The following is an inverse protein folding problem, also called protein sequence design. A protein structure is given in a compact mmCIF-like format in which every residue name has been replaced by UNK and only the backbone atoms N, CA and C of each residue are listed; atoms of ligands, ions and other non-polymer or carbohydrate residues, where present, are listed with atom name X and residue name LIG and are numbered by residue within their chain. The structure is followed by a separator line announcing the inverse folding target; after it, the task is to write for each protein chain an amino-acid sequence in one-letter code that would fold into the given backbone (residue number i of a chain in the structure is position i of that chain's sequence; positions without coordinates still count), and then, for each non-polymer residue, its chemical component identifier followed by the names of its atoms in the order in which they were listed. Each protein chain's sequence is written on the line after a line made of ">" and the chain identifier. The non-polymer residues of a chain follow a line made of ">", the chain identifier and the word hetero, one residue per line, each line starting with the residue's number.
data_IF_199888829587
#
_entry.id   IF_199888829587
#
_cell.length_a   1.000
_cell.length_b   1.000
_cell.length_c   1.000
_cell.angle_alpha   90.00
_cell.angle_beta   90.00
_cell.angle_gamma   90.00
#
_symmetry.space_group_name_H-M   'P 1'
#
loop_
_entity.id
_entity.type
_entity.pdbx_description
1 polymer ?
#
# COMPACT_ATOMS: atom_id res chain seq x y z
N UNK A 1 -9.58 61.68 -42.88
CA UNK A 1 -10.46 60.54 -42.98
C UNK A 1 -9.14 59.30 -43.27
N UNK A 2 -8.88 58.34 -42.83
CA UNK A 2 -9.62 57.10 -42.09
C UNK A 2 -9.32 56.09 -42.06
N UNK A 3 -8.66 56.21 -40.90
CA UNK A 3 -7.23 54.74 -41.04
C UNK A 3 -7.46 54.71 -39.24
N UNK A 4 -8.08 54.42 -38.30
CA UNK A 4 -8.47 54.07 -37.23
C UNK A 4 -8.84 53.07 -37.16
N UNK A 5 -9.77 52.39 -38.25
CA UNK A 5 -10.88 51.65 -37.93
C UNK A 5 -11.24 50.27 -38.31
N UNK A 6 -9.63 49.73 -39.11
CA UNK A 6 -8.78 48.73 -39.34
C UNK A 6 -8.32 47.72 -38.11
N UNK A 7 -7.94 48.15 -37.14
CA UNK A 7 -6.51 47.64 -36.07
C UNK A 7 -7.94 47.39 -34.68
N UNK A 8 -9.20 47.92 -34.85
CA UNK A 8 -10.24 47.50 -33.77
C UNK A 8 -11.02 46.31 -34.32
N UNK A 9 -11.13 46.01 -35.76
CA UNK A 9 -12.00 45.51 -36.27
C UNK A 9 -10.97 43.16 -36.14
N UNK A 10 -9.64 44.16 -35.96
CA UNK A 10 -8.83 42.43 -36.06
C UNK A 10 -8.83 41.88 -34.65
N UNK A 11 -9.13 43.08 -33.54
CA UNK A 11 -8.90 42.29 -32.39
C UNK A 11 -10.22 41.53 -31.62
N UNK A 12 -11.08 42.15 -32.40
CA UNK A 12 -12.80 41.55 -32.20
C UNK A 12 -13.11 40.65 -32.71
N UNK A 13 -12.45 40.26 -33.83
CA UNK A 13 -12.70 39.16 -34.25
C UNK A 13 -12.18 37.79 -33.93
N UNK A 14 -10.84 38.00 -33.48
CA UNK A 14 -10.16 36.90 -32.98
C UNK A 14 -10.88 36.41 -31.64
N UNK A 15 -12.00 37.31 -30.72
CA UNK A 15 -12.28 37.09 -29.48
C UNK A 15 -13.41 36.99 -29.48
N UNK A 16 -14.23 36.38 -30.66
CA UNK A 16 -14.85 35.37 -30.95
C UNK A 16 -15.33 34.49 -31.63
N UNK A 17 -13.97 33.98 -31.80
CA UNK A 17 -13.85 31.99 -32.39
C UNK A 17 -13.23 31.54 -30.99
N UNK A 18 -13.21 32.25 -29.90
CA UNK A 18 -12.70 31.19 -28.57
C UNK A 18 -13.97 31.29 -28.13
N UNK A 19 -14.97 31.51 -27.84
CA UNK A 19 -16.36 31.22 -27.37
C UNK A 19 -17.39 30.09 -27.85
N UNK A 20 -17.42 29.71 -28.96
CA UNK A 20 -17.50 28.64 -29.82
C UNK A 20 -17.06 27.57 -29.77
N UNK A 21 -15.87 27.33 -28.55
CA UNK A 21 -15.48 25.68 -28.39
C UNK A 21 -16.31 25.55 -27.19
N UNK A 22 -16.73 26.00 -26.37
CA UNK A 22 -17.60 25.48 -25.15
C UNK A 22 -19.18 25.28 -25.07
N UNK A 23 -19.70 25.10 -26.76
CA UNK A 23 -21.10 24.32 -26.07
C UNK A 23 -21.21 23.05 -27.07
N UNK A 24 -21.70 21.84 -26.53
CA UNK A 24 -21.81 20.75 -26.63
C UNK A 24 -21.09 19.39 -27.21
N UNK A 25 -20.00 19.32 -26.20
CA UNK A 25 -19.70 17.76 -26.21
C UNK A 25 -21.17 16.63 -25.35
N UNK A 26 -22.03 16.78 -26.05
CA UNK A 26 -23.34 16.03 -25.45
C UNK A 26 -23.13 14.80 -26.48
N UNK A 27 -22.34 13.34 -26.15
CA UNK A 27 -22.55 12.50 -27.25
C UNK A 27 -22.01 11.46 -26.96
N UNK A 28 -20.93 11.29 -25.74
CA UNK A 28 -20.39 10.17 -25.02
C UNK A 28 -20.35 10.24 -23.67
N UNK A 29 -21.48 9.98 -23.39
CA UNK A 29 -22.20 9.16 -21.91
C UNK A 29 -21.85 7.52 -22.21
N UNK A 30 -20.89 7.28 -22.66
CA UNK A 30 -21.28 5.73 -22.58
C UNK A 30 -20.65 5.06 -21.67
N UNK A 31 -21.16 5.60 -20.13
CA UNK A 31 -20.87 5.10 -18.84
C UNK A 31 -22.25 4.16 -18.15
N UNK A 32 -23.60 4.39 -19.29
CA UNK A 32 -24.55 3.61 -18.62
C UNK A 32 -24.76 2.29 -19.50
N UNK A 33 -24.05 1.88 -20.56
CA UNK A 33 -24.12 0.33 -21.26
C UNK A 33 -23.16 -0.32 -20.52
N UNK A 34 -21.81 0.50 -20.42
CA UNK A 34 -20.93 -0.28 -20.09
C UNK A 34 -21.26 -0.47 -18.50
N UNK A 35 -21.66 -0.17 -17.15
CA UNK A 35 -22.96 -0.31 -15.98
C UNK A 35 -23.62 -1.36 -16.08
N UNK A 36 -24.14 -1.57 -17.57
CA UNK A 36 -25.41 -2.69 -17.65
C UNK A 36 -24.58 -4.03 -17.81
N UNK A 37 -23.53 -4.31 -18.98
CA UNK A 37 -22.66 -5.05 -19.12
C UNK A 37 -21.64 -5.67 -18.34
N UNK A 38 -21.34 -4.85 -16.97
CA UNK A 38 -20.36 -5.15 -15.82
C UNK A 38 -21.52 -6.04 -14.75
N UNK A 39 -22.45 -5.65 -14.56
CA UNK A 39 -23.61 -6.57 -13.57
C UNK A 39 -23.60 -7.81 -14.41
N UNK A 40 -23.94 -8.25 -15.43
CA UNK A 40 -23.57 -9.32 -15.86
C UNK A 40 -22.62 -10.39 -15.84
N UNK A 41 -21.42 -10.28 -15.49
CA UNK A 41 -20.38 -11.26 -15.88
C UNK A 41 -19.96 -11.62 -14.58
N UNK A 42 -20.62 -11.38 -13.12
CA UNK A 42 -20.24 -12.42 -12.37
C UNK A 42 -21.18 -13.33 -11.70
N UNK A 43 -21.05 -14.54 -12.34
CA UNK A 43 -21.72 -15.99 -11.69
C UNK A 43 -21.53 -15.60 -10.13
N UNK A 44 -22.42 -16.67 -9.20
CA UNK A 44 -22.89 -15.90 -7.87
C UNK A 44 -22.29 -16.60 -6.90
N UNK A 45 -21.02 -17.39 -7.58
CA UNK A 45 -20.22 -17.78 -6.53
C UNK A 45 -18.63 -17.58 -6.14
N UNK A 46 -18.22 -16.44 -5.78
CA UNK A 46 -16.97 -15.79 -5.33
C UNK A 46 -16.97 -15.27 -4.07
N UNK A 47 -16.08 -14.96 -3.35
CA UNK A 47 -15.52 -14.16 -2.56
C UNK A 47 -15.87 -12.99 -2.65
N UNK A 48 -17.20 -12.30 -2.68
CA UNK A 48 -16.94 -10.88 -2.21
C UNK A 48 -16.36 -10.24 -1.37
N UNK A 49 -15.00 -9.46 -1.49
CA UNK A 49 -14.31 -8.69 -0.76
C UNK A 49 -14.93 -7.41 -0.50
N UNK A 50 -15.67 -6.88 0.62
CA UNK A 50 -16.14 -6.00 0.88
C UNK A 50 -15.23 -4.85 1.70
N UNK A 51 -15.21 -3.72 1.90
CA UNK A 51 -14.16 -2.93 2.09
C UNK A 51 -14.78 -2.17 2.95
N UNK A 52 -14.47 -2.61 3.69
CA UNK A 52 -15.96 -1.31 4.80
C UNK A 52 -14.92 -0.73 5.77
N UNK A 53 -15.26 0.70 6.00
CA UNK A 53 -14.65 1.93 7.15
C UNK A 53 -15.52 1.35 8.36
N UNK A 54 -14.86 0.72 9.73
CA UNK A 54 -15.47 0.63 10.93
C UNK A 54 -14.79 1.29 11.63
N UNK A 55 -15.73 2.16 12.19
CA UNK A 55 -15.43 3.25 13.74
C UNK A 55 -14.35 2.58 14.61
N UNK A 56 -13.40 2.83 15.18
CA UNK A 56 -12.43 2.53 15.97
C UNK A 56 -12.43 3.05 17.03
N UNK A 57 -13.60 3.04 17.83
CA UNK A 57 -13.60 3.88 19.24
C UNK A 57 -12.07 3.24 20.40
N UNK A 58 -11.81 2.23 20.43
CA UNK A 58 -10.68 1.53 20.79
C UNK A 58 -9.28 2.00 20.92
N UNK A 59 -9.42 2.43 19.72
CA UNK A 59 -7.92 2.83 19.46
C UNK A 59 -8.12 4.49 19.66
N UNK A 60 -9.04 5.14 18.98
CA UNK A 60 -8.82 6.05 19.44
C UNK A 60 -9.86 7.34 19.22
N UNK A 61 -10.79 7.78 20.82
CA UNK A 61 -12.07 8.02 20.86
C UNK A 61 -11.76 9.78 21.86
N UNK A 62 -11.81 10.75 21.52
CA UNK A 62 -11.85 11.77 22.25
C UNK A 62 -12.93 12.94 21.75
N UNK A 63 -13.39 13.62 22.85
CA UNK A 63 -14.42 14.49 22.36
C UNK A 63 -13.92 15.64 23.02
N UNK A 64 -13.56 16.97 22.60
CA UNK A 64 -12.21 17.77 23.02
C UNK A 64 -13.20 19.07 22.20
N UNK A 65 -12.71 20.28 23.08
CA UNK A 65 -12.63 21.70 22.13
C UNK A 65 -11.42 21.33 21.23
N UNK A 66 -11.71 21.97 19.67
CA UNK A 66 -11.00 21.84 18.35
C UNK A 66 -10.94 23.24 18.32
N UNK A 67 -9.86 23.83 18.05
CA UNK A 67 -9.10 25.05 17.24
C UNK A 67 -8.56 24.79 15.82
N UNK A 68 -8.94 25.92 15.00
CA UNK A 68 -8.84 26.05 14.21
C UNK A 68 -7.94 27.48 13.68
N UNK A 69 -6.41 28.10 13.88
CA UNK A 69 -6.35 29.18 13.98
C UNK A 69 -6.20 30.12 12.73
N UNK A 70 -7.06 29.87 11.53
CA UNK A 70 -6.94 30.90 10.77
C UNK A 70 -5.64 30.61 9.51
N UNK A 71 -4.83 30.12 10.12
CA UNK A 71 -3.68 30.12 9.25
C UNK A 71 -4.14 29.44 7.88
N UNK A 72 -3.92 29.44 6.56
CA UNK A 72 -3.77 28.12 5.47
C UNK A 72 -3.22 27.69 6.01
N UNK A 73 -3.47 25.84 6.19
CA UNK A 73 -2.82 25.01 6.04
C UNK A 73 -2.31 24.16 4.51
N UNK A 74 -1.15 23.60 4.69
CA UNK A 74 -0.68 22.61 3.63
C UNK A 74 -1.60 21.63 3.86
N UNK A 75 -2.40 21.44 2.25
CA UNK A 75 -3.54 20.97 2.07
C UNK A 75 -4.06 19.80 2.16
N UNK A 76 -5.12 19.23 2.40
CA UNK A 76 -5.79 18.10 2.66
C UNK A 76 -6.50 18.14 4.52
N UNK A 77 -7.57 17.03 4.47
CA UNK A 77 -8.69 17.15 5.97
C UNK A 77 -7.48 16.32 6.88
N UNK A 78 -6.82 17.06 7.76
CA UNK A 78 -6.19 16.33 9.09
C UNK A 78 -6.87 17.33 10.49
N UNK A 79 -6.38 16.72 11.44
CA UNK A 79 -6.58 16.72 12.40
C UNK A 79 -5.29 16.67 13.59
N UNK A 80 -4.45 17.99 14.73
CA UNK A 80 -3.96 17.22 15.37
C UNK A 80 -4.18 17.05 16.64
N UNK A 81 -3.51 16.06 17.85
CA UNK A 81 -3.98 15.87 18.98
C UNK A 81 -2.70 15.47 19.82
N UNK A 82 -2.18 15.79 21.44
CA UNK A 82 -1.12 15.58 21.42
C UNK A 82 -0.91 13.74 22.25
N UNK A 83 -2.27 13.57 22.39
CA UNK A 83 -2.59 11.91 22.90
C UNK A 83 -1.75 10.75 21.77
N UNK A 84 -2.04 11.26 20.48
CA UNK A 84 -1.78 10.47 19.68
C UNK A 84 -0.43 10.20 19.50
N UNK A 85 -0.13 8.74 19.18
CA UNK A 85 1.09 8.24 19.16
C UNK A 85 1.68 8.21 17.68
N UNK A 86 0.97 7.16 16.92
CA UNK A 86 0.71 6.82 15.72
C UNK A 86 -0.46 7.66 14.52
N UNK A 87 0.33 8.28 13.61
CA UNK A 87 -0.97 8.64 12.62
C UNK A 87 -1.88 7.49 12.20
N UNK A 88 -3.03 7.49 12.31
CA UNK A 88 -4.47 7.28 11.96
C UNK A 88 -5.37 7.63 11.27
N UNK A 89 -6.36 7.36 10.46
CA UNK A 89 -7.51 7.85 9.91
C UNK A 89 -8.89 7.78 11.13
N UNK A 90 -8.84 9.58 10.82
CA UNK A 90 -10.25 9.60 11.78
C UNK A 90 -11.47 10.15 11.19
N UNK A 91 -12.79 9.54 11.94
CA UNK A 91 -13.88 10.54 11.73
C UNK A 91 -14.36 11.39 12.99
N UNK A 92 -14.54 12.49 12.56
CA UNK A 92 -14.34 13.78 12.65
C UNK A 92 -16.20 14.16 12.79
N UNK A 93 -16.65 14.88 13.67
CA UNK A 93 -17.86 15.17 13.96
C UNK A 93 -18.04 16.63 14.68
N UNK A 94 -18.57 17.59 14.07
CA UNK A 94 -18.84 18.76 14.93
C UNK A 94 -20.16 18.40 15.93
N UNK A 95 -20.32 18.79 17.38
CA UNK A 95 -21.65 18.46 17.92
C UNK A 95 -22.32 19.45 18.26
N UNK A 96 -21.95 20.65 17.51
CA UNK A 96 -22.80 21.88 17.81
C UNK A 96 -23.80 21.74 15.86
N UNK A 97 -23.06 21.19 14.73
CA UNK A 97 -23.56 21.03 13.52
C UNK A 97 -23.98 19.95 12.94
N UNK A 98 -23.85 18.90 13.52
CA UNK A 98 -24.09 17.43 13.44
C UNK A 98 -22.54 16.99 11.61
N UNK A 99 -22.24 18.26 11.56
CA UNK A 99 -21.30 17.88 10.18
C UNK A 99 -20.48 17.00 10.68
N UNK A 100 -19.58 16.55 10.07
CA UNK A 100 -18.98 15.04 9.79
C UNK A 100 -18.33 14.50 8.74
N UNK A 101 -16.34 14.38 8.91
CA UNK A 101 -15.82 14.40 7.55
C UNK A 101 -14.58 13.40 8.21
N UNK A 102 -14.16 13.06 7.28
CA UNK A 102 -13.11 11.36 7.05
C UNK A 102 -11.41 13.18 6.87
N UNK A 103 -10.42 12.26 7.94
CA UNK A 103 -9.34 12.52 7.61
C UNK A 103 -7.81 12.14 8.23
N UNK A 104 -7.12 12.28 7.88
CA UNK A 104 -5.78 12.23 9.14
C UNK A 104 -6.29 12.70 10.41
N UNK A 105 -5.62 12.07 11.27
CA UNK A 105 -4.87 12.27 12.90
C UNK A 105 -3.53 12.29 12.93
N UNK A 106 -2.95 13.06 13.59
CA UNK A 106 -1.73 13.51 13.60
C UNK A 106 -1.03 14.06 14.99
N UNK A 107 0.03 13.36 15.39
CA UNK A 107 0.61 13.89 16.69
C UNK A 107 1.19 15.45 16.39
N UNK A 108 0.63 16.44 17.45
CA UNK A 108 1.07 17.58 17.74
C UNK A 108 2.63 17.68 17.89
N UNK A 109 2.93 17.96 16.85
CA UNK A 109 4.77 18.31 16.96
C UNK A 109 4.81 19.61 17.86
N UNK A 110 4.28 20.77 18.42
CA UNK A 110 4.22 21.50 19.17
C UNK A 110 3.60 21.63 20.37
N UNK A 111 3.76 21.90 21.45
CA UNK A 111 2.62 22.04 22.16
C UNK A 111 2.27 23.65 22.45
N UNK A 112 1.41 24.12 21.69
CA UNK A 112 0.67 25.43 21.63
C UNK A 112 -0.49 25.84 22.75
N UNK A 113 -0.16 26.86 22.94
CA UNK A 113 -1.37 27.33 24.18
C UNK A 113 -2.42 27.32 23.68
N UNK A 114 -3.38 26.64 24.35
CA UNK A 114 -4.82 26.98 23.94
C UNK A 114 -5.58 25.34 24.03
N UNK A 115 -6.92 25.25 22.85
CA UNK A 115 -7.27 23.79 23.02
C UNK A 115 -6.57 22.61 22.22
N UNK A 116 -6.71 21.47 22.96
CA UNK A 116 -5.87 20.36 21.93
C UNK A 116 -5.61 19.97 21.22
N UNK A 117 -6.83 20.00 20.43
CA UNK A 117 -6.97 19.73 19.65
C UNK A 117 -6.83 20.77 18.14
N UNK A 118 -5.79 20.44 17.40
CA UNK A 118 -5.78 21.85 16.05
C UNK A 118 -6.23 21.03 15.00
N UNK A 119 -7.37 22.01 14.01
CA UNK A 119 -7.62 21.85 13.09
C UNK A 119 -6.88 22.15 11.73
N UNK A 120 -6.93 21.24 10.66
CA UNK A 120 -6.67 22.21 9.36
C UNK A 120 -7.90 22.74 8.59
N UNK A 121 -7.20 23.92 7.77
CA UNK A 121 -7.91 25.16 7.41
C UNK A 121 -9.15 24.48 6.24
N UNK A 122 -8.97 23.13 6.22
CA UNK A 122 -9.75 22.21 5.03
C UNK A 122 -10.74 21.50 5.66
N UNK A 123 -10.43 21.12 7.08
CA UNK A 123 -11.17 20.35 8.02
C UNK A 123 -12.37 21.24 8.73
N UNK A 124 -11.71 22.70 8.84
CA UNK A 124 -11.94 23.27 9.84
C UNK A 124 -13.60 24.03 8.86
N UNK A 125 -13.12 24.29 7.09
CA UNK A 125 -13.95 24.23 6.12
C UNK A 125 -15.45 23.69 6.35
N UNK A 126 -14.75 21.85 5.89
CA UNK A 126 -16.23 21.09 5.81
C UNK A 126 -16.75 20.91 7.41
N UNK A 127 -16.62 21.16 8.41
CA UNK A 127 -16.79 21.13 9.66
C UNK A 127 -17.91 22.17 9.47
N UNK A 128 -17.62 23.35 8.88
CA UNK A 128 -17.78 24.96 9.13
C UNK A 128 -17.50 25.62 10.73
N UNK A 129 -16.66 25.26 10.85
CA UNK A 129 -15.90 26.00 11.85
C UNK A 129 -15.30 27.43 11.67
N UNK A 130 -15.33 28.11 12.36
CA UNK A 130 -15.09 29.80 12.19
C UNK A 130 -13.20 29.77 12.33
N UNK A 131 -12.58 30.21 11.70
CA UNK A 131 -11.29 30.70 12.43
C UNK A 131 -11.39 31.43 13.88
N UNK A 132 -10.17 30.84 14.84
CA UNK A 132 -10.43 31.18 16.54
C UNK A 132 -11.19 31.01 16.68
N UNK A 133 -12.00 30.24 16.59
CA UNK A 133 -13.61 30.09 17.62
C UNK A 133 -13.67 28.86 17.62
N UNK A 134 -13.21 28.63 19.37
CA UNK A 134 -13.42 27.01 19.81
C UNK A 134 -14.59 26.23 19.90
N UNK A 135 -14.18 25.31 19.00
CA UNK A 135 -15.46 24.10 18.53
C UNK A 135 -15.34 23.04 19.32
N UNK A 136 -16.28 22.54 19.84
CA UNK A 136 -16.16 21.23 20.65
C UNK A 136 -16.32 20.06 19.20
N UNK A 137 -15.76 18.93 19.52
CA UNK A 137 -15.46 17.71 18.01
C UNK A 137 -15.14 16.46 19.24
N UNK A 138 -16.14 15.66 18.36
CA UNK A 138 -15.92 14.14 18.67
C UNK A 138 -14.87 13.83 17.35
N UNK A 139 -13.83 12.77 18.06
CA UNK A 139 -12.69 12.12 16.94
C UNK A 139 -13.23 10.94 17.43
N UNK A 140 -12.91 10.31 16.04
CA UNK A 140 -13.09 8.45 16.50
C UNK A 140 -11.88 7.82 15.17
N UNK A 141 -11.53 6.88 15.50
CA UNK A 141 -10.29 6.29 14.86
C UNK A 141 -11.25 5.87 14.09
N UNK A 142 -10.93 5.42 12.73
CA UNK A 142 -10.92 4.70 11.29
C UNK A 142 -10.44 3.57 10.89
N UNK A 143 -10.35 2.40 11.16
CA UNK A 143 -9.93 1.16 10.38
C UNK A 143 -10.23 0.09 9.27
N UNK A 144 -9.47 -0.04 8.16
CA UNK A 144 -10.40 -0.19 7.21
C UNK A 144 -10.61 -2.12 7.24
N UNK A 145 -11.45 -2.70 7.44
CA UNK A 145 -11.24 -4.06 7.66
C UNK A 145 -11.76 -4.29 6.15
N UNK A 146 -11.55 -5.63 6.24
CA UNK A 146 -11.75 -6.53 4.76
C UNK A 146 -12.16 -7.82 4.86
N UNK A 147 -13.82 -7.80 5.12
CA UNK A 147 -14.86 -9.18 5.20
C UNK A 147 -15.33 -9.81 3.88
N UNK A 148 -14.74 -11.35 4.37
CA UNK A 148 -14.79 -12.18 3.50
C UNK A 148 -15.97 -12.41 3.95
N UNK A 149 -17.31 -12.42 2.76
CA UNK A 149 -18.23 -12.83 2.71
C UNK A 149 -18.47 -14.32 2.47
N UNK A 150 -18.51 -15.16 3.27
CA UNK A 150 -18.71 -16.71 3.07
C UNK A 150 -19.85 -16.73 2.42
N UNK A 151 -20.04 -17.67 0.87
CA UNK A 151 -21.42 -18.21 0.45
C UNK A 151 -22.30 -18.46 1.40
N UNK A 152 -23.55 -17.82 1.22
CA UNK A 152 -24.76 -18.53 2.16
C UNK A 152 -24.62 -20.20 1.01
N UNK A 153 -24.89 -21.33 2.27
CA UNK A 153 -24.87 -22.35 1.71
C UNK A 153 -26.73 -21.94 0.83
N UNK A 154 -26.49 -22.71 -0.47
CA UNK A 154 -27.64 -22.86 -1.61
C UNK A 154 -29.24 -23.48 -0.45
N UNK A 155 -30.29 -22.98 -0.67
CA UNK A 155 -31.44 -23.91 0.08
C UNK A 155 -30.98 -24.85 -1.06
N UNK A 156 -30.48 -26.63 -0.78
CA UNK A 156 -30.77 -27.58 -0.69
C UNK A 156 -32.41 -27.80 -1.31
N UNK A 157 -33.24 -27.40 -2.57
CA UNK A 157 -34.40 -28.09 -2.53
C UNK A 157 -34.73 -29.51 -1.95
N UNK A 158 -35.47 -29.25 -1.08
CA UNK A 158 -36.09 -30.18 -0.47
C UNK A 158 -37.17 -30.68 -1.29
N UNK A 159 -36.93 -31.82 -1.97
CA UNK A 159 -38.51 -32.68 -2.28
C UNK A 159 -39.59 -32.37 -1.79
N UNK A 160 -40.46 -31.94 -2.19
CA UNK A 160 -41.73 -31.81 -1.80
C UNK A 160 -42.79 -32.75 -2.85
N UNK A 161 -42.06 -33.66 -2.77
CA UNK A 161 -43.66 -34.73 -3.05
C UNK A 161 -44.82 -34.44 -2.08
N UNK A 162 -45.71 -33.92 -2.19
CA UNK A 162 -47.54 -34.01 -1.27
C UNK A 162 -47.25 -35.41 -0.37
N UNK A 163 -48.43 -34.41 0.33
CA UNK A 163 -49.60 -35.02 1.11
C UNK A 163 -49.28 -35.72 2.28
N UNK A 164 -49.90 -35.47 3.24
CA UNK A 164 -51.46 -35.36 3.97
C UNK A 164 -51.65 -34.91 5.05
N UNK A 165 -52.42 -33.68 5.53
CA UNK A 165 -53.08 -34.26 6.59
C UNK A 165 -52.63 -35.04 7.65
N UNK A 166 -53.30 -33.48 8.97
CA UNK A 166 -53.97 -33.60 10.04
C UNK A 166 -53.48 -33.02 11.15
N UNK A 167 -54.76 -31.30 11.14
CA UNK A 167 -55.44 -31.37 11.74
C UNK A 167 -55.38 -30.52 13.61
N UNK A 168 -55.03 -29.81 14.12
CA UNK A 168 -54.95 -29.24 14.98
C UNK A 168 -56.74 -29.71 15.67
N UNK A 169 -56.72 -29.74 17.32
CA UNK A 169 -56.39 -28.36 18.06
C UNK A 169 -55.99 -29.03 19.69
N UNK A 170 -55.62 -27.81 20.25
CA UNK A 170 -55.68 -27.48 21.54
C UNK A 170 -55.49 -28.26 22.79
N UNK A 171 -55.70 -27.32 23.75
CA UNK A 171 -55.33 -27.57 25.52
C UNK A 171 -54.25 -28.33 25.56
N UNK A 172 -53.48 -27.72 27.40
CA UNK A 172 -53.63 -27.18 28.29
C UNK A 172 -52.64 -26.33 29.12
N UNK A 173 -53.17 -25.26 29.76
CA UNK A 173 -52.67 -24.98 30.95
C UNK A 173 -51.30 -25.56 31.71
N UNK A 174 -50.71 -24.15 32.57
CA UNK A 174 -50.29 -23.96 33.98
C UNK A 174 -49.14 -24.71 34.35
N UNK A 175 -48.09 -24.65 34.75
CA UNK A 175 -47.65 -24.67 36.24
C UNK A 175 -46.16 -24.29 36.32
N UNK A 176 -45.69 -23.02 36.85
CA UNK A 176 -45.24 -22.55 38.18
C UNK A 176 -44.34 -23.91 38.60
N UNK A 177 -43.15 -24.22 39.26
CA UNK A 177 -42.63 -23.00 40.25
C UNK A 177 -41.41 -22.64 40.42
N UNK A 178 -41.12 -21.68 41.41
CA UNK A 178 -39.60 -20.99 41.35
C UNK A 178 -38.94 -22.23 42.47
N UNK A 179 -37.95 -21.93 42.30
CA UNK A 179 -36.58 -21.83 43.31
C UNK A 179 -35.26 -20.48 42.96
N UNK A 180 -35.16 -19.74 43.71
CA UNK A 180 -34.47 -19.21 44.36
C UNK A 180 -32.99 -19.68 44.54
N UNK A 181 -32.45 -18.91 44.58
CA UNK A 181 -31.34 -18.41 45.29
C UNK A 181 -30.15 -18.98 45.88
N UNK A 182 -28.85 -18.66 45.97
CA UNK A 182 -27.67 -19.58 45.90
C UNK A 182 -25.99 -18.77 46.15
N UNK A 183 -26.48 -17.62 46.93
CA UNK A 183 -25.04 -16.66 46.67
C UNK A 183 -23.96 -17.55 47.97
N UNK A 184 -23.21 -17.59 47.42
CA UNK A 184 -21.83 -17.63 48.47
C UNK A 184 -20.86 -16.65 47.83
N UNK A 185 -20.36 -15.17 48.30
CA UNK A 185 -19.23 -14.62 48.13
C UNK A 185 -18.33 -15.60 49.35
N UNK A 186 -16.86 -15.88 49.31
CA UNK A 186 -15.90 -15.48 50.49
C UNK A 186 -15.03 -14.93 49.92
N UNK A 187 -14.42 -13.65 50.63
CA UNK A 187 -13.55 -12.59 50.70
C UNK A 187 -11.95 -13.48 50.57
N UNK A 188 -10.92 -12.79 50.37
CA UNK A 188 -10.00 -12.26 50.56
C UNK A 188 -8.62 -12.76 50.80
N UNK A 189 -7.87 -12.44 50.09
CA UNK A 189 -6.62 -12.75 50.89
C UNK A 189 -5.24 -11.72 49.35
N UNK A 190 -5.11 -10.85 49.99
CA UNK A 190 -3.62 -10.14 49.53
C UNK A 190 -2.27 -10.82 48.97
N UNK A 191 -2.13 -10.66 47.63
CA UNK A 191 -1.22 -10.80 47.17
C UNK A 191 -0.13 -9.87 46.65
N UNK A 192 1.39 -9.38 46.84
CA UNK A 192 2.60 -8.59 46.62
C UNK A 192 2.65 -9.36 45.55
N UNK A 193 3.04 -8.24 44.49
CA UNK A 193 3.09 -8.43 42.90
C UNK A 193 4.45 -8.33 42.88
N UNK A 194 4.85 -9.52 42.00
CA UNK A 194 6.58 -9.87 41.78
C UNK A 194 7.03 -8.83 40.50
N UNK A 195 8.19 -8.53 40.39
CA UNK A 195 8.78 -7.71 39.69
C UNK A 195 9.15 -8.33 38.46
N UNK A 196 9.06 -7.00 37.57
CA UNK A 196 8.89 -7.68 36.13
C UNK A 196 10.39 -7.88 35.45
N UNK A 197 10.60 -8.66 34.53
CA UNK A 197 12.14 -9.00 34.23
C UNK A 197 12.33 -7.78 33.59
N UNK A 198 13.71 -7.90 33.34
CA UNK A 198 14.77 -6.01 32.67
C UNK A 198 14.86 -6.40 31.44
N UNK A 199 13.99 -5.46 30.22
CA UNK A 199 14.25 -5.81 28.86
C UNK A 199 15.32 -6.01 28.46
N UNK A 200 15.90 -6.21 26.74
CA UNK A 200 16.97 -6.20 26.43
C UNK A 200 17.99 -4.67 26.84
N UNK A 201 17.40 -3.51 26.86
CA UNK A 201 18.19 -2.42 27.33
C UNK A 201 19.18 -2.12 28.40
N UNK A 202 18.69 -3.20 29.71
CA UNK A 202 19.43 -3.10 31.03
C UNK A 202 20.98 -3.98 30.58
N UNK A 203 20.75 -4.52 29.78
CA UNK A 203 22.01 -5.33 29.31
C UNK A 203 23.34 -4.52 28.80
N UNK A 204 22.32 -3.31 27.31
CA UNK A 204 23.66 -2.53 27.24
C UNK A 204 24.31 -1.30 27.84
N UNK A 205 23.48 -0.81 28.67
CA UNK A 205 23.74 0.11 29.60
C UNK A 205 24.94 -0.62 30.55
N UNK A 206 24.88 -1.96 30.96
CA UNK A 206 25.99 -2.24 31.58
C UNK A 206 27.53 -3.09 30.66
N UNK A 207 27.05 -2.93 29.41
CA UNK A 207 28.30 -3.39 28.95
C UNK A 207 29.00 -2.00 28.53
N UNK A 208 28.57 -0.68 28.63
CA UNK A 208 29.19 0.37 28.51
C UNK A 208 30.33 0.78 29.73
N UNK A 209 30.30 0.03 31.15
CA UNK A 209 30.67 0.61 32.52
C UNK A 209 31.86 -0.61 32.57
N UNK A 210 32.10 -1.66 31.66
CA UNK A 210 33.34 -2.65 32.02
C UNK A 210 34.16 -2.09 31.35
N UNK A 211 35.21 -1.64 31.20
CA UNK A 211 36.41 -0.99 30.43
C UNK A 211 37.43 -1.75 31.30
N UNK A 212 38.35 -2.21 30.87
CA UNK A 212 39.60 -2.44 31.13
C UNK A 212 40.57 -2.49 29.88
N UNK A 213 41.51 -1.51 29.66
CA UNK A 213 42.80 -0.91 29.07
C UNK A 213 43.31 -2.29 29.73
N UNK A 214 44.68 -2.26 28.40
CA UNK A 214 46.03 -2.64 28.23
C UNK A 214 46.35 -3.63 27.56
N UNK A 215 46.97 -3.44 26.35
CA UNK A 215 48.16 -3.43 25.72
C UNK A 215 48.76 -4.48 25.93
N UNK A 216 49.67 -5.08 24.75
CA UNK A 216 50.85 -6.15 24.25
C UNK A 216 50.72 -7.46 24.44
N UNK A 217 50.71 -8.27 22.95
CA UNK A 217 52.24 -9.06 22.61
C UNK A 217 51.56 -10.23 22.19
N UNK A 218 52.66 -9.83 20.95
CA UNK A 218 52.91 -11.18 19.81
C UNK A 218 53.55 -11.89 20.78
N UNK A 219 53.68 -13.26 20.62
CA UNK A 219 54.78 -14.48 20.64
C UNK A 219 53.81 -15.52 19.64
N UNK A 220 54.59 -16.28 18.90
CA UNK A 220 54.60 -17.56 18.06
C UNK A 220 55.61 -18.29 19.02
N UNK A 221 54.76 -19.46 19.11
CA UNK A 221 55.70 -20.81 19.22
C UNK A 221 54.42 -21.82 18.50
N UNK A 222 55.38 -23.26 18.22
CA UNK A 222 54.80 -24.26 17.13
C UNK A 222 54.75 -25.62 18.19
N UNK A 223 53.56 -26.20 18.09
CA UNK A 223 54.35 -27.38 17.89
C UNK A 223 52.79 -28.65 17.15
N UNK A 224 52.90 -28.92 15.79
CA UNK A 224 53.23 -30.46 15.46
C UNK A 224 52.55 -31.49 15.75
N UNK A 225 51.92 -31.74 14.90
CA UNK A 225 51.43 -32.99 14.11
C UNK A 225 50.42 -33.42 13.48
N UNK A 226 50.52 -34.88 12.94
CA UNK A 226 49.71 -35.46 11.63
C UNK A 226 49.62 -35.12 10.57
N UNK A 227 50.32 -35.33 9.43
CA UNK A 227 50.42 -36.40 8.28
C UNK A 227 49.42 -35.96 7.51
N UNK A 228 50.00 -35.74 5.91
CA UNK A 228 49.06 -35.47 4.34
C UNK A 228 50.58 -36.34 3.74
N UNK A 229 49.95 -37.67 3.15
CA UNK A 229 50.31 -38.04 2.20
C UNK A 229 50.81 -37.13 0.62
N UNK A 230 51.71 -37.20 0.47
CA UNK A 230 52.48 -36.84 -0.94
C UNK A 230 51.34 -37.09 -1.96
N UNK A 231 51.61 -35.39 -3.01
CA UNK A 231 51.77 -35.48 -4.60
C UNK A 231 52.54 -34.73 -4.65
N UNK A 232 53.15 -35.15 -6.12
CA UNK A 232 53.88 -34.61 -6.93
C UNK A 232 54.03 -33.93 -7.64
N UNK A 233 54.96 -32.71 -7.25
CA UNK A 233 54.92 -31.20 -8.21
C UNK A 233 55.86 -31.24 -9.45
N UNK A 234 55.44 -31.56 -10.82
CA UNK A 234 56.33 -31.34 -12.01
C UNK A 234 56.50 -30.39 -11.81
N UNK A 235 57.47 -29.84 -12.05
CA UNK A 235 57.85 -28.13 -12.62
C UNK A 235 57.69 -28.16 -13.71
N UNK A 236 56.85 -26.59 -14.38
CA UNK A 236 56.87 -25.93 -15.48
C UNK A 236 57.72 -24.86 -15.91
N UNK A 237 58.98 -25.12 -17.15
CA UNK A 237 59.54 -24.30 -17.25
C UNK A 237 58.91 -23.61 -18.61
N UNK A 238 59.54 -21.94 -18.80
CA UNK A 238 58.63 -21.14 -19.15
C UNK A 238 58.59 -21.09 -20.81
N UNK A 239 57.32 -21.55 -21.42
CA UNK A 239 57.22 -21.28 -22.46
C UNK A 239 57.05 -19.61 -22.83
N UNK A 240 57.51 -19.23 -22.61
CA UNK A 240 57.80 -17.58 -23.06
C UNK A 240 58.50 -17.86 -24.91
N UNK A 241 57.54 -17.71 -25.63
CA UNK A 241 58.07 -17.60 -26.94
C UNK A 241 57.22 -18.82 -28.31
N UNK A 242 56.35 -19.44 -28.04
CA UNK A 242 55.44 -20.33 -28.48
C UNK A 242 54.47 -20.11 -28.50
N UNK A 243 53.03 -18.81 -28.13
CA UNK A 243 52.16 -19.47 -28.27
C UNK A 243 51.74 -17.67 -28.56
N UNK A 244 52.52 -16.98 -29.39
CA UNK A 244 52.29 -15.65 -30.29
C UNK A 244 51.73 -15.82 -31.73
N UNK A 245 51.58 -17.29 -32.10
CA UNK A 245 50.85 -17.90 -33.07
C UNK A 245 49.43 -18.45 -33.06
N UNK A 246 49.41 -18.62 -31.82
CA UNK A 246 47.89 -18.70 -31.67
C UNK A 246 46.40 -17.84 -31.21
N UNK A 247 47.29 -16.67 -31.28
CA UNK A 247 46.35 -15.54 -31.05
C UNK A 247 45.85 -14.44 -32.33
N UNK A 248 46.57 -15.19 -33.35
CA UNK A 248 46.22 -14.53 -34.98
C UNK A 248 45.65 -15.26 -35.62
N UNK A 249 44.82 -16.30 -35.25
CA UNK A 249 43.35 -17.25 -35.79
C UNK A 249 42.58 -17.33 -35.05
N UNK A 250 42.14 -16.83 -34.13
CA UNK A 250 40.82 -16.43 -32.90
C UNK A 250 40.72 -14.63 -33.39
N UNK A 251 41.33 -13.80 -34.06
CA UNK A 251 40.39 -12.46 -34.38
C UNK A 251 39.82 -12.37 -35.88
N UNK A 252 39.45 -13.65 -36.29
CA UNK A 252 38.31 -13.42 -37.42
C UNK A 252 37.08 -14.67 -37.25
N UNK A 253 36.46 -14.93 -36.35
CA UNK A 253 34.93 -14.57 -35.93
C UNK A 253 34.20 -13.51 -36.30
N UNK A 254 33.73 -13.44 -36.75
CA UNK A 254 32.53 -12.08 -37.47
C UNK A 254 31.72 -12.05 -36.14
N UNK A 255 31.77 -10.95 -35.33
CA UNK A 255 30.80 -10.60 -34.66
C UNK A 255 29.32 -10.70 -35.27
N UNK A 256 29.13 -12.19 -35.17
CA UNK A 256 27.39 -12.14 -35.04
C UNK A 256 26.45 -11.34 -34.37
N UNK A 257 26.21 -10.05 -34.53
CA UNK A 257 25.56 -9.36 -33.40
C UNK A 257 24.56 -9.59 -32.81
N UNK A 258 25.29 -9.75 -31.16
CA UNK A 258 23.96 -10.11 -30.82
C UNK A 258 22.80 -9.53 -30.65
N UNK A 259 22.20 -10.40 -30.59
CA UNK A 259 21.02 -9.65 -31.53
C UNK A 259 20.38 -8.52 -30.98
N UNK A 260 20.40 -7.21 -31.35
CA UNK A 260 20.66 -5.80 -30.92
C UNK A 260 18.50 -6.30 -30.83
N UNK A 261 18.16 -5.77 -29.53
CA UNK A 261 17.43 -6.44 -29.25
C UNK A 261 15.69 -5.14 -30.15
N UNK A 262 15.26 -5.96 -30.71
CA UNK A 262 14.71 -5.34 -31.75
C UNK A 262 13.74 -3.83 -30.96
N UNK A 263 14.46 -2.83 -31.74
CA UNK A 263 13.55 -1.63 -31.82
C UNK A 263 12.38 -1.69 -31.37
N UNK A 264 11.38 -1.66 -30.75
CA UNK A 264 10.16 -1.66 -30.65
C UNK A 264 9.66 -0.17 -31.70
N UNK A 265 8.52 -0.62 -32.18
CA UNK A 265 8.20 0.67 -32.96
C UNK A 265 6.84 1.81 -32.41
N UNK A 266 6.23 0.61 -30.53
CA UNK A 266 5.13 1.32 -30.42
C UNK A 266 5.89 2.54 -29.38
N UNK A 267 5.35 3.59 -29.07
CA UNK A 267 5.55 4.65 -27.90
C UNK A 267 5.49 4.36 -26.58
N UNK A 268 4.64 3.04 -25.89
CA UNK A 268 4.39 2.27 -24.97
C UNK A 268 5.30 1.02 -25.13
N UNK A 269 6.54 0.34 -25.25
CA UNK A 269 6.75 -0.80 -25.42
C UNK A 269 6.79 -1.77 -24.32
N UNK A 270 7.14 -1.05 -22.99
CA UNK A 270 7.05 -1.73 -21.81
C UNK A 270 5.74 -1.88 -21.04
N UNK A 271 5.78 -3.00 -20.28
CA UNK A 271 4.55 -3.43 -19.12
C UNK A 271 5.14 -3.41 -18.16
N UNK A 272 4.71 -1.77 -17.05
CA UNK A 272 5.60 -1.92 -15.87
C UNK A 272 4.38 -2.35 -15.10
N UNK A 273 4.78 -3.42 -14.38
CA UNK A 273 3.66 -4.36 -13.18
C UNK A 273 3.80 -4.41 -11.90
N UNK A 274 5.12 -3.35 -11.38
CA UNK A 274 5.03 -2.17 -9.96
C UNK A 274 6.02 -1.60 -9.85
N UNK A 275 5.58 -0.63 -8.92
CA UNK A 275 6.68 -0.04 -8.20
C UNK A 275 7.16 0.38 -6.60
N UNK A 276 8.26 -0.06 -6.47
CA UNK A 276 8.67 -0.88 -5.11
C UNK A 276 10.10 0.27 -4.33
N UNK A 277 9.62 0.44 -3.36
CA UNK A 277 10.95 1.08 -2.69
C UNK A 277 11.67 0.43 -2.20
N UNK A 278 12.15 -1.09 -1.93
CA UNK A 278 12.60 -2.12 -2.07
C UNK A 278 12.75 -2.80 -2.69
N UNK A 279 14.12 -3.42 -3.13
CA UNK A 279 14.75 -4.35 -3.97
C UNK A 279 14.05 -5.77 -4.16
N UNK A 280 14.16 -6.07 -2.76
CA UNK A 280 13.38 -7.33 -2.60
C UNK A 280 12.37 -7.69 -2.73
N UNK A 281 11.11 -6.96 -2.93
CA UNK A 281 9.81 -7.01 -2.84
C UNK A 281 9.87 -6.78 -4.68
N UNK A 282 10.45 -6.09 -5.38
CA UNK A 282 10.95 -5.97 -6.90
C UNK A 282 11.26 -7.51 -7.41
N UNK A 283 12.46 -8.16 -6.45
CA UNK A 283 13.27 -9.69 -7.50
C UNK A 283 11.52 -10.73 -6.70
N UNK A 284 11.28 -10.56 -5.85
CA UNK A 284 9.96 -11.64 -5.47
C UNK A 284 8.53 -11.54 -6.58
N UNK A 285 8.46 -10.56 -6.89
CA UNK A 285 7.51 -10.46 -8.33
C UNK A 285 8.28 -10.22 -9.46
N UNK A 286 9.24 -10.55 -9.52
CA UNK A 286 10.38 -10.74 -11.04
C UNK A 286 10.43 -11.91 -10.91
N UNK A 287 10.60 -13.21 -9.28
CA UNK A 287 10.53 -14.21 -9.61
C UNK A 287 9.48 -15.36 -9.90
N UNK A 288 8.39 -14.24 -9.45
CA UNK A 288 7.07 -15.09 -9.56
C UNK A 288 6.30 -14.91 -11.14
N UNK A 289 6.87 -13.79 -11.91
CA UNK A 289 6.66 -13.63 -13.18
C UNK A 289 7.39 -14.74 -13.95
N UNK A 290 8.77 -14.90 -13.78
CA UNK A 290 9.60 -16.12 -14.31
C UNK A 290 9.00 -17.60 -14.12
N UNK A 291 8.29 -18.02 -13.20
CA UNK A 291 7.82 -19.01 -12.83
C UNK A 291 6.41 -19.24 -13.92
N UNK A 292 5.84 -17.87 -13.91
CA UNK A 292 4.98 -17.89 -15.21
C UNK A 292 5.27 -17.66 -16.95
N UNK A 293 6.67 -18.10 -16.70
CA UNK A 293 7.27 -18.14 -18.36
C UNK A 293 7.54 -16.41 -18.76
N UNK A 294 7.25 -15.26 -17.77
CA UNK A 294 7.43 -14.24 -18.64
C UNK A 294 8.94 -13.77 -17.88
N UNK A 295 9.30 -12.85 -18.99
CA UNK A 295 10.90 -12.48 -18.06
C UNK A 295 10.85 -11.06 -17.98
N UNK A 296 11.14 -10.87 -16.70
CA UNK A 296 10.56 -9.39 -16.26
C UNK A 296 12.37 -8.74 -16.35
N UNK A 297 12.24 -7.40 -16.55
CA UNK A 297 13.34 -6.81 -16.38
C UNK A 297 13.55 -5.73 -14.73
N UNK A 298 14.28 -5.57 -14.12
CA UNK A 298 14.26 -4.40 -12.65
C UNK A 298 15.33 -3.50 -12.94
N UNK A 299 14.81 -2.41 -13.19
CA UNK A 299 15.00 -0.67 -13.00
C UNK A 299 15.39 -0.05 -11.68
N UNK A 300 16.27 0.11 -11.00
CA UNK A 300 16.41 0.98 -10.45
C UNK A 300 16.47 2.16 -10.60
N UNK A 301 15.73 2.86 -10.28
CA UNK A 301 15.72 4.72 -10.12
C UNK A 301 16.38 5.38 -8.89
N UNK A 302 17.25 5.97 -8.35
CA UNK A 302 17.30 6.87 -7.99
C UNK A 302 16.97 8.70 -8.35
N UNK A 303 16.44 9.53 -7.86
CA UNK A 303 15.72 10.47 -7.76
C UNK A 303 16.67 11.51 -6.72
N UNK A 304 18.35 11.85 -7.21
CA UNK A 304 18.75 13.13 -6.04
C UNK A 304 19.12 12.53 -5.01
N UNK A 305 18.33 13.16 -3.57
CA UNK A 305 18.30 13.08 -2.20
C UNK A 305 17.31 11.97 -1.82
N UNK A 306 16.28 11.43 -2.58
CA UNK A 306 15.28 10.26 -2.26
C UNK A 306 15.90 8.78 -2.80
N UNK A 307 15.08 8.24 -1.76
CA UNK A 307 15.36 6.72 -1.54
C UNK A 307 15.06 6.07 -2.86
N UNK A 308 16.32 5.07 -3.21
CA UNK A 308 15.88 4.20 -4.77
C UNK A 308 14.21 3.57 -4.91
N UNK A 309 13.79 3.80 -6.11
CA UNK A 309 12.50 3.24 -6.31
C UNK A 309 13.05 2.34 -7.42
N UNK A 310 12.33 0.54 -7.42
CA UNK A 310 12.71 -0.34 -8.27
C UNK A 310 11.47 -0.47 -9.17
N UNK A 311 11.57 -0.75 -10.16
CA UNK A 311 10.33 -0.86 -11.27
C UNK A 311 10.54 -1.78 -12.07
N UNK A 312 9.25 -3.08 -12.11
CA UNK A 312 9.15 -3.97 -12.76
C UNK A 312 8.84 -3.89 -13.85
N UNK A 313 9.83 -4.16 -14.96
CA UNK A 313 9.42 -4.45 -16.44
C UNK A 313 8.98 -5.39 -17.17
N UNK A 314 8.40 -5.73 -18.21
CA UNK A 314 8.31 -6.80 -18.91
C UNK A 314 8.42 -6.21 -20.47
N UNK A 315 9.81 -7.16 -20.71
CA UNK A 315 9.97 -6.89 -22.37
C UNK A 315 10.08 -5.18 -23.01
N UNK A 316 10.33 -4.84 -24.18
CA UNK A 316 10.44 -4.40 -25.32
C UNK A 316 9.42 -4.83 -26.50
N UNK A 317 8.10 -4.80 -26.28
CA UNK A 317 6.89 -5.30 -27.10
C UNK A 317 7.08 -4.91 -28.64
N UNK A 318 6.99 -5.67 -29.59
CA UNK A 318 7.48 -5.45 -30.76
C UNK A 318 5.88 -4.82 -31.38
N UNK A 319 4.38 -5.77 -30.85
CA UNK A 319 3.22 -5.75 -31.18
C UNK A 319 2.47 -5.00 -30.54
N UNK A 320 1.21 -4.30 -30.69
CA UNK A 320 0.33 -4.15 -29.73
C UNK A 320 -0.86 -4.96 -29.45
N UNK A 321 -0.87 -6.20 -30.26
CA UNK A 321 -1.44 -7.50 -29.88
C UNK A 321 -1.34 -8.08 -29.10
N UNK A 322 0.59 -8.18 -28.98
CA UNK A 322 1.13 -9.32 -28.23
C UNK A 322 1.19 -8.71 -26.63
N UNK A 323 1.31 -6.98 -26.64
CA UNK A 323 1.76 -6.48 -25.50
C UNK A 323 -0.03 -6.29 -25.09
N UNK A 324 -0.98 -6.33 -25.07
CA UNK A 324 -2.20 -5.98 -24.68
C UNK A 324 -2.70 -7.52 -24.63
N UNK A 325 -1.97 -9.15 -24.69
CA UNK A 325 -2.32 -10.73 -24.47
C UNK A 325 -1.66 -10.58 -23.01
N UNK A 326 0.03 -10.21 -23.01
CA UNK A 326 0.75 -10.33 -21.89
C UNK A 326 0.50 -9.19 -21.05
N UNK A 327 -0.34 -8.06 -21.10
CA UNK A 327 -0.91 -7.52 -19.79
C UNK A 327 -1.95 -8.44 -19.25
N UNK A 328 -2.88 -8.91 -20.04
CA UNK A 328 -4.41 -9.87 -19.62
C UNK A 328 -3.43 -10.69 -19.05
N UNK A 329 -2.66 -11.36 -19.22
CA UNK A 329 -1.97 -12.33 -18.80
C UNK A 329 -1.70 -12.33 -17.53
N UNK A 330 -0.84 -10.55 -17.29
CA UNK A 330 0.18 -10.09 -16.23
C UNK A 330 -0.94 -10.19 -15.36
N UNK A 331 -2.47 -9.08 -15.58
CA UNK A 331 -3.47 -9.11 -14.40
C UNK A 331 -4.24 -10.48 -14.08
N UNK A 332 -4.21 -11.27 -14.92
CA UNK A 332 -4.64 -12.36 -14.39
C UNK A 332 -4.00 -13.19 -12.99
N UNK A 333 -2.58 -12.89 -13.69
CA UNK A 333 -1.85 -13.48 -12.15
C UNK A 333 -1.85 -12.63 -10.55
N UNK A 334 -2.53 -11.56 -11.11
CA UNK A 334 -2.81 -10.79 -9.99
C UNK A 334 -2.26 -9.42 -10.03
N UNK A 335 -1.63 -9.14 -10.34
CA UNK A 335 -1.05 -7.62 -11.43
C UNK A 335 -1.99 -6.79 -11.79
N UNK A 336 -3.08 -6.48 -11.19
CA UNK A 336 -4.28 -5.53 -11.44
C UNK A 336 -3.60 -3.99 -12.29
N UNK A 337 -2.60 -3.93 -11.43
CA UNK A 337 -2.48 -2.69 -11.29
C UNK A 337 -1.47 -2.08 -12.32
N UNK A 338 -0.81 -3.47 -13.49
CA UNK A 338 -0.28 -3.41 -14.65
C UNK A 338 -0.71 -2.23 -15.34
N UNK A 339 0.40 -1.58 -16.43
CA UNK A 339 0.06 -0.47 -17.01
C UNK A 339 1.30 -0.46 -18.41
N UNK A 340 1.28 0.16 -19.52
CA UNK A 340 1.98 0.45 -20.55
C UNK A 340 2.76 1.58 -20.29
N UNK A 341 4.04 1.14 -20.39
CA UNK A 341 5.34 1.91 -19.97
C UNK A 341 5.80 2.85 -21.28
N UNK A 342 6.29 3.99 -21.57
CA UNK A 342 7.65 4.14 -22.55
C UNK A 342 8.29 3.88 -22.21
N UNK A 343 9.57 3.83 -22.62
CA UNK A 343 11.20 3.65 -22.69
C UNK A 343 11.93 4.57 -21.46
#
# INVERSE_FOLDING_TARGET
>A
MTFTSARTAAIVLVSAVTLAACEDFEGLSSSDTVQAEAAAQLGPDGPRTEIRDVDRPDVFNVTETALWDGRPSLGGIWVAHPDVTDPERVKVTNTKSGKTIEGALFRRERANPGPRIQLSSDAAAALGILAGQPTEVTIVAVRQEEIELAPEPLPIGEDSDAVETSDAPATDETASVAVTAGATAVAAEAVKPAPKPKGFWGKFRDSLRNKPAGDVALAVDATEDATVPDVETQTLDPVTTAAAAAIDQAETTEETPAPAAAASALQNPYIQVGLFSLEENASAVAANLRQAGIIPEIRGQSSGDSKTLWRVYVGPMSTADDQAALLAQVKRLGYTDAFLAPN
#
